data_IF_174287588710
#
_entry.id   IF_174287588710
#
_cell.length_a   1.000
_cell.length_b   1.000
_cell.length_c   1.000
_cell.angle_alpha   90.00
_cell.angle_beta   90.00
_cell.angle_gamma   90.00
#
_symmetry.space_group_name_H-M   'P 1'
#
loop_
_entity.id
_entity.type
_entity.pdbx_description
1 polymer ?
#
# COMPACT_ATOMS: atom_id res chain seq x y z
N UNK A 1 -64.13 -37.24 31.28
CA UNK A 1 -64.87 -36.18 31.99
C UNK A 1 -63.95 -35.09 31.78
N UNK A 2 -64.60 -33.96 31.34
CA UNK A 2 -65.25 -32.80 30.90
C UNK A 2 -64.70 -31.74 31.18
N UNK A 3 -64.22 -31.02 30.10
CA UNK A 3 -64.48 -29.43 29.43
C UNK A 3 -65.48 -28.95 30.29
N UNK A 4 -65.05 -27.52 30.19
CA UNK A 4 -65.23 -26.47 29.04
C UNK A 4 -63.95 -25.55 29.18
N UNK A 5 -63.68 -25.20 28.11
CA UNK A 5 -63.17 -23.54 27.10
C UNK A 5 -63.94 -22.53 27.95
N UNK A 6 -63.80 -21.19 28.25
CA UNK A 6 -64.31 -20.50 27.21
C UNK A 6 -62.96 -19.10 26.41
N UNK A 7 -63.21 -18.91 25.32
CA UNK A 7 -62.85 -17.43 24.60
C UNK A 7 -63.97 -16.49 25.02
N UNK A 8 -64.07 -15.48 24.65
CA UNK A 8 -62.66 -14.62 24.26
C UNK A 8 -63.12 -13.23 24.77
N UNK A 9 -61.89 -12.22 24.67
CA UNK A 9 -62.50 -11.12 24.67
C UNK A 9 -61.61 -10.10 23.48
N UNK A 10 -61.53 -9.15 22.75
CA UNK A 10 -61.26 -8.13 21.93
C UNK A 10 -61.24 -7.36 22.71
N UNK A 11 -59.95 -6.78 22.30
CA UNK A 11 -59.64 -5.32 22.60
C UNK A 11 -58.93 -4.62 21.40
N UNK A 12 -60.28 -3.86 20.81
CA UNK A 12 -59.70 -3.05 19.42
C UNK A 12 -58.69 -1.85 19.84
N UNK A 13 -57.43 -1.74 18.86
CA UNK A 13 -56.89 -0.83 18.48
C UNK A 13 -56.89 0.54 18.30
N UNK A 14 -57.44 1.64 18.15
CA UNK A 14 -57.80 3.03 18.41
C UNK A 14 -56.91 3.40 17.15
N UNK A 15 -57.49 3.10 15.76
CA UNK A 15 -56.65 3.99 15.01
C UNK A 15 -56.35 5.46 15.41
N UNK A 16 -55.25 6.09 15.60
CA UNK A 16 -54.23 7.31 15.72
C UNK A 16 -53.72 7.76 14.01
N UNK A 17 -55.04 8.09 13.68
CA UNK A 17 -54.66 8.89 12.47
C UNK A 17 -54.55 10.71 13.06
N UNK A 18 -53.47 11.23 12.86
CA UNK A 18 -53.10 12.44 13.16
C UNK A 18 -51.34 12.82 13.53
N UNK A 19 -50.64 12.24 13.69
CA UNK A 19 -49.47 12.53 13.74
C UNK A 19 -48.41 12.52 12.15
N UNK A 20 -49.05 11.31 11.37
CA UNK A 20 -48.14 11.49 10.27
C UNK A 20 -48.32 12.53 9.26
N UNK A 21 -49.16 13.44 9.45
CA UNK A 21 -49.26 14.68 8.38
C UNK A 21 -48.18 15.42 8.69
N UNK A 22 -47.84 16.02 10.13
CA UNK A 22 -47.00 16.36 10.60
C UNK A 22 -45.87 16.13 10.53
N UNK A 23 -45.41 14.90 10.74
CA UNK A 23 -43.98 14.53 10.70
C UNK A 23 -43.64 14.70 9.08
N UNK A 24 -44.59 14.06 7.99
CA UNK A 24 -44.07 14.22 6.91
C UNK A 24 -44.01 15.97 5.95
N UNK A 25 -44.84 16.72 6.99
CA UNK A 25 -44.58 18.15 6.79
C UNK A 25 -43.73 18.72 7.37
N UNK A 26 -42.61 18.13 8.20
CA UNK A 26 -41.04 18.65 8.46
C UNK A 26 -40.39 18.15 8.12
N UNK A 27 -40.57 16.46 8.46
CA UNK A 27 -38.85 15.37 7.41
C UNK A 27 -39.38 15.70 6.18
N UNK A 28 -40.16 16.60 5.19
CA UNK A 28 -40.06 16.42 3.62
C UNK A 28 -39.06 17.80 3.46
N UNK A 29 -39.32 18.91 4.18
CA UNK A 29 -38.50 20.10 3.44
C UNK A 29 -36.96 19.88 4.71
N UNK A 30 -36.44 18.95 5.81
CA UNK A 30 -35.48 19.00 5.96
C UNK A 30 -35.12 18.03 5.41
N UNK A 31 -35.36 16.79 4.44
CA UNK A 31 -34.85 16.27 3.41
C UNK A 31 -34.36 16.87 2.54
N UNK A 32 -35.10 17.60 2.09
CA UNK A 32 -34.91 19.08 0.56
C UNK A 32 -33.74 19.91 1.18
N UNK A 33 -33.58 20.24 1.99
CA UNK A 33 -32.50 20.76 2.57
C UNK A 33 -30.88 20.05 3.04
N UNK A 34 -31.16 19.05 3.38
CA UNK A 34 -29.95 18.07 3.30
C UNK A 34 -29.53 17.74 1.81
N UNK A 35 -30.28 17.36 0.81
CA UNK A 35 -29.76 17.06 -0.18
C UNK A 35 -29.35 17.96 -1.01
N UNK A 36 -29.75 19.10 -1.05
CA UNK A 36 -29.57 20.36 -1.60
C UNK A 36 -28.51 21.41 -0.85
N UNK A 37 -28.01 21.24 -0.10
CA UNK A 37 -26.80 21.79 0.45
C UNK A 37 -25.42 20.59 0.03
N UNK A 38 -25.44 18.78 0.53
CA UNK A 38 -24.59 18.10 0.36
C UNK A 38 -24.57 18.15 -1.24
N UNK A 39 -25.33 18.96 -2.47
CA UNK A 39 -25.11 18.52 -3.92
C UNK A 39 -23.89 20.14 -3.99
N UNK A 40 -24.32 21.13 -3.02
CA UNK A 40 -23.62 22.45 -2.86
C UNK A 40 -22.55 22.27 -2.96
N UNK A 41 -22.14 21.59 -1.54
CA UNK A 41 -20.98 20.97 -0.84
C UNK A 41 -20.05 20.14 -1.75
N UNK A 42 -20.00 19.66 -2.45
CA UNK A 42 -19.80 18.29 -3.46
C UNK A 42 -19.67 18.90 -4.94
N UNK A 43 -19.20 19.94 -4.87
CA UNK A 43 -19.40 21.12 -6.29
C UNK A 43 -19.63 20.47 -7.15
N UNK A 44 -20.50 19.64 -7.45
CA UNK A 44 -20.90 19.36 -8.90
C UNK A 44 -21.85 20.22 -9.39
N UNK A 45 -22.67 21.21 -8.59
CA UNK A 45 -24.10 22.06 -9.05
C UNK A 45 -22.84 23.53 -9.82
N UNK A 46 -21.69 24.06 -9.31
CA UNK A 46 -21.47 25.51 -10.23
C UNK A 46 -20.39 24.25 -11.38
N UNK A 47 -20.35 23.48 -11.43
CA UNK A 47 -19.84 22.94 -12.47
C UNK A 47 -20.71 22.87 -14.26
N UNK A 48 -22.13 23.17 -13.67
CA UNK A 48 -23.00 22.79 -14.94
C UNK A 48 -24.16 24.12 -15.51
N UNK A 49 -23.22 25.27 -14.41
CA UNK A 49 -24.10 26.66 -15.10
C UNK A 49 -23.15 27.90 -15.81
N UNK A 50 -21.61 26.94 -16.21
CA UNK A 50 -21.15 27.71 -16.84
C UNK A 50 -20.85 27.09 -18.21
N UNK A 51 -22.34 27.58 -18.73
CA UNK A 51 -22.33 27.80 -20.41
C UNK A 51 -22.21 29.29 -20.41
N UNK A 52 -21.35 29.65 -21.42
CA UNK A 52 -21.15 30.68 -22.12
C UNK A 52 -20.25 32.13 -21.98
N UNK A 53 -18.98 31.43 -22.21
CA UNK A 53 -18.53 32.29 -23.27
C UNK A 53 -17.11 31.79 -24.25
N UNK A 54 -16.77 31.91 -25.23
CA UNK A 54 -15.96 31.61 -26.29
C UNK A 54 -14.43 32.19 -26.05
N UNK A 55 -13.86 31.28 -25.96
CA UNK A 55 -12.40 31.48 -26.81
C UNK A 55 -11.57 32.52 -25.85
N UNK A 56 -10.55 31.87 -24.72
CA UNK A 56 -9.26 31.99 -25.12
C UNK A 56 -8.21 30.84 -24.74
N UNK A 57 -7.76 30.45 -26.21
CA UNK A 57 -6.94 29.63 -25.92
C UNK A 57 -5.93 29.42 -24.65
N UNK A 58 -6.55 28.49 -24.17
CA UNK A 58 -6.05 27.84 -22.87
C UNK A 58 -4.88 26.70 -23.06
N UNK A 59 -3.62 27.04 -22.71
CA UNK A 59 -2.58 26.36 -22.70
C UNK A 59 -3.14 24.70 -22.06
N UNK A 60 -2.79 23.84 -22.86
CA UNK A 60 -2.90 23.04 -22.12
C UNK A 60 -2.65 22.44 -20.65
N UNK A 61 -3.59 22.67 -19.71
CA UNK A 61 -3.74 22.31 -18.29
C UNK A 61 -2.46 20.98 -18.81
N UNK A 62 -1.46 21.08 -18.39
CA UNK A 62 -0.54 20.41 -17.48
C UNK A 62 -1.15 19.50 -16.52
N UNK A 63 -2.33 18.43 -16.97
CA UNK A 63 -2.09 17.62 -16.24
C UNK A 63 -0.37 16.97 -15.84
N UNK A 64 -0.40 17.24 -14.32
CA UNK A 64 1.14 16.53 -13.69
C UNK A 64 0.94 15.36 -14.09
N UNK A 65 1.40 14.86 -14.86
CA UNK A 65 2.10 13.99 -15.49
C UNK A 65 3.17 13.92 -14.28
N UNK A 66 2.54 13.12 -13.17
CA UNK A 66 4.02 12.70 -12.42
C UNK A 66 4.85 11.85 -12.90
N UNK A 67 5.76 12.77 -13.24
CA UNK A 67 7.36 12.11 -14.00
C UNK A 67 6.98 10.87 -12.92
N UNK A 68 6.67 9.75 -13.34
CA UNK A 68 7.33 8.70 -12.48
C UNK A 68 8.71 8.36 -12.79
N UNK A 69 9.33 8.82 -12.11
CA UNK A 69 10.77 9.37 -11.98
C UNK A 69 11.30 7.61 -12.56
N UNK A 70 11.89 7.45 -13.25
CA UNK A 70 12.19 6.08 -13.92
C UNK A 70 13.32 5.04 -12.27
N UNK A 71 12.91 4.21 -12.17
CA UNK A 71 13.93 3.46 -11.56
C UNK A 71 15.15 3.35 -11.88
N UNK A 72 16.02 3.81 -10.35
CA UNK A 72 17.42 3.77 -10.50
C UNK A 72 18.05 2.32 -9.89
N UNK A 73 18.81 1.92 -10.98
CA UNK A 73 19.94 0.75 -10.65
C UNK A 73 21.15 1.58 -9.96
N UNK A 74 21.72 0.91 -8.89
CA UNK A 74 23.05 1.27 -8.34
C UNK A 74 23.97 -0.04 -7.85
N UNK A 75 24.94 0.05 -8.38
CA UNK A 75 25.60 -1.57 -8.54
C UNK A 75 26.41 -1.44 -6.76
N UNK A 76 26.32 -2.55 -6.06
CA UNK A 76 26.36 -3.28 -4.74
C UNK A 76 28.06 -3.76 -5.32
N UNK A 77 28.84 -2.96 -4.03
CA UNK A 77 30.40 -3.98 -4.29
C UNK A 77 30.21 -5.33 -3.89
N UNK A 78 30.94 -6.24 -4.53
CA UNK A 78 30.92 -7.82 -4.20
C UNK A 78 30.79 -8.08 -2.37
N UNK A 79 30.03 -9.09 -2.15
CA UNK A 79 29.98 -9.35 -1.18
C UNK A 79 30.47 -11.13 -0.85
N UNK A 80 31.71 -11.13 -0.21
CA UNK A 80 32.51 -12.29 0.23
C UNK A 80 32.17 -12.76 1.36
N UNK A 81 31.53 -13.53 2.43
CA UNK A 81 31.33 -13.86 3.18
C UNK A 81 31.21 -15.47 3.71
N UNK A 82 31.41 -16.14 4.64
CA UNK A 82 31.19 -17.40 5.41
C UNK A 82 30.01 -17.41 5.78
N UNK A 83 29.22 -18.69 5.68
CA UNK A 83 28.33 -18.67 5.66
C UNK A 83 28.20 -19.59 6.88
N UNK A 84 27.12 -19.89 7.98
CA UNK A 84 26.94 -20.93 9.21
C UNK A 84 26.96 -22.28 8.61
N UNK A 85 27.61 -22.95 8.76
CA UNK A 85 28.28 -24.38 8.49
C UNK A 85 28.48 -25.00 9.24
N UNK A 86 27.54 -26.14 9.52
CA UNK A 86 27.98 -27.27 10.59
C UNK A 86 28.87 -27.87 10.51
N UNK A 87 30.27 -27.47 10.19
CA UNK A 87 31.50 -28.75 9.92
C UNK A 87 32.82 -27.98 10.07
N UNK A 88 34.15 -29.06 9.74
CA UNK A 88 35.03 -28.34 9.27
C UNK A 88 35.57 -27.43 8.51
N UNK A 89 35.07 -27.66 7.42
CA UNK A 89 35.48 -26.49 6.05
C UNK A 89 34.14 -25.53 6.24
N UNK A 90 34.72 -24.10 5.99
CA UNK A 90 34.00 -23.39 5.89
C UNK A 90 33.26 -23.06 4.35
N UNK A 91 32.49 -22.82 4.53
CA UNK A 91 31.52 -22.72 3.07
C UNK A 91 31.38 -21.40 2.73
N UNK A 92 32.00 -20.49 2.10
CA UNK A 92 31.64 -19.36 1.22
C UNK A 92 30.52 -18.96 0.44
N UNK A 93 30.00 -17.74 0.59
CA UNK A 93 29.17 -17.20 -0.40
C UNK A 93 29.67 -16.15 -0.81
N UNK A 94 30.01 -16.06 -2.51
CA UNK A 94 30.04 -14.30 -2.95
C UNK A 94 28.70 -13.94 -3.97
N UNK A 95 28.41 -13.04 -3.16
CA UNK A 95 27.35 -12.50 -4.03
C UNK A 95 27.84 -10.89 -4.59
N UNK A 96 27.10 -11.15 -5.64
CA UNK A 96 26.96 -9.57 -6.64
C UNK A 96 25.44 -8.92 -7.09
N UNK A 97 25.41 -8.09 -6.60
CA UNK A 97 24.00 -7.68 -6.49
C UNK A 97 23.85 -6.50 -7.17
N UNK A 98 22.54 -5.78 -7.61
CA UNK A 98 22.31 -4.49 -7.83
C UNK A 98 21.20 -4.04 -6.84
N UNK A 99 20.99 -2.76 -6.33
CA UNK A 99 19.30 -2.02 -5.78
C UNK A 99 18.59 -1.65 -6.88
N UNK A 100 17.44 -1.69 -7.10
CA UNK A 100 16.82 -0.71 -7.97
C UNK A 100 15.83 -0.04 -6.59
N UNK A 101 16.25 1.39 -7.14
CA UNK A 101 15.68 2.41 -5.84
C UNK A 101 14.13 2.76 -7.15
N UNK A 102 13.10 2.31 -6.02
CA UNK A 102 11.56 3.54 -6.58
C UNK A 102 11.69 4.79 -7.57
N UNK A 103 12.91 5.83 -6.99
CA UNK A 103 12.44 6.75 -7.75
C UNK A 103 14.67 7.43 -7.86
N UNK A 104 14.81 7.67 -9.16
CA UNK A 104 15.77 8.55 -9.13
C UNK A 104 16.28 9.08 -8.49
N UNK A 105 15.67 9.94 -7.60
CA UNK A 105 16.16 10.98 -6.96
C UNK A 105 16.47 10.52 -5.61
N UNK A 106 16.21 9.35 -5.18
CA UNK A 106 16.34 8.79 -3.90
C UNK A 106 17.53 7.86 -4.09
N UNK A 107 18.42 7.78 -5.36
CA UNK A 107 19.48 6.96 -5.52
C UNK A 107 20.76 8.09 -4.83
N UNK A 108 21.06 8.94 -4.81
CA UNK A 108 22.13 9.52 -3.84
C UNK A 108 22.15 8.90 -2.89
N UNK A 109 20.90 8.83 -2.27
CA UNK A 109 20.25 8.73 -0.63
C UNK A 109 20.93 7.13 -0.46
N UNK A 110 20.33 6.47 -0.94
CA UNK A 110 20.73 4.64 -0.97
C UNK A 110 22.27 5.01 -1.63
N UNK A 111 22.91 5.73 -2.14
CA UNK A 111 24.03 5.46 -2.61
C UNK A 111 24.84 5.69 -1.21
N UNK A 112 24.55 6.49 0.08
CA UNK A 112 25.46 7.13 1.09
C UNK A 112 25.04 6.48 2.22
N UNK A 113 24.04 5.38 2.26
CA UNK A 113 23.83 4.56 2.84
C UNK A 113 24.37 3.09 2.73
N UNK A 114 25.36 3.09 1.07
CA UNK A 114 26.04 1.57 0.97
C UNK A 114 26.56 1.18 1.33
N UNK A 115 27.67 1.59 2.50
CA UNK A 115 28.28 1.31 3.56
C UNK A 115 27.37 0.19 4.50
N UNK A 116 26.52 0.93 5.41
CA UNK A 116 25.31 0.23 6.09
C UNK A 116 24.92 -0.94 5.56
N UNK A 117 24.43 -0.88 4.05
CA UNK A 117 23.42 -1.96 3.71
C UNK A 117 24.65 -3.09 3.06
N UNK A 118 26.02 -2.84 2.79
CA UNK A 118 27.20 -4.14 2.93
C UNK A 118 26.92 -4.81 4.17
N UNK A 119 27.10 -3.94 4.99
CA UNK A 119 27.34 -4.09 6.33
C UNK A 119 26.08 -5.77 6.66
N UNK A 120 24.95 -4.74 6.62
CA UNK A 120 23.67 -5.35 7.08
C UNK A 120 23.68 -7.31 6.22
N UNK A 121 24.18 -6.85 4.58
CA UNK A 121 23.68 -8.27 3.96
C UNK A 121 24.97 -9.00 4.66
N UNK A 122 26.19 -8.62 4.58
CA UNK A 122 27.27 -9.69 5.22
C UNK A 122 26.71 -10.01 6.34
N UNK A 123 26.17 -9.22 7.56
CA UNK A 123 26.18 -10.20 8.90
C UNK A 123 25.00 -11.39 8.85
N UNK A 124 23.73 -10.65 8.02
CA UNK A 124 22.62 -11.77 7.59
C UNK A 124 23.12 -12.27 7.10
N UNK A 125 24.20 -12.74 5.85
CA UNK A 125 24.37 -13.99 5.07
C UNK A 125 25.34 -14.76 5.92
N UNK A 126 25.79 -14.10 6.88
CA UNK A 126 26.57 -15.04 7.99
C UNK A 126 25.61 -16.44 8.90
N UNK A 127 24.70 -15.51 8.77
CA UNK A 127 23.79 -16.24 9.63
C UNK A 127 23.60 -17.11 9.05
N UNK A 128 23.20 -17.34 7.84
CA UNK A 128 22.19 -18.28 7.14
C UNK A 128 23.10 -19.79 6.77
N UNK A 129 22.13 -20.42 6.71
CA UNK A 129 22.90 -21.78 6.49
C UNK A 129 22.77 -22.38 4.67
N UNK A 130 23.60 -22.88 4.19
CA UNK A 130 23.70 -23.35 3.28
C UNK A 130 22.53 -23.61 2.16
N UNK A 131 21.77 -24.84 3.13
CA UNK A 131 20.72 -25.14 2.87
C UNK A 131 19.38 -23.78 2.64
N UNK A 132 19.71 -23.45 3.13
CA UNK A 132 18.67 -22.07 3.14
C UNK A 132 18.48 -21.44 1.66
N UNK A 133 19.90 -21.33 0.98
CA UNK A 133 19.62 -20.81 -0.14
C UNK A 133 19.55 -21.87 -1.41
N UNK A 134 19.02 -22.97 -1.03
CA UNK A 134 18.81 -24.19 -2.33
C UNK A 134 17.65 -23.81 -3.25
N UNK A 135 17.86 -23.92 -4.50
CA UNK A 135 16.75 -23.86 -5.36
C UNK A 135 16.09 -22.21 -5.85
N UNK A 136 15.16 -22.13 -6.15
CA UNK A 136 14.13 -20.61 -6.01
C UNK A 136 14.07 -20.49 -4.71
N UNK A 137 13.31 -21.11 -4.09
CA UNK A 137 12.52 -20.83 -2.85
C UNK A 137 13.90 -19.85 -1.73
N UNK A 138 14.72 -20.29 -2.37
CA UNK A 138 15.68 -20.18 -1.17
C UNK A 138 16.52 -18.45 -1.63
N UNK A 139 16.73 -18.36 -2.67
CA UNK A 139 16.83 -17.09 -3.72
C UNK A 139 15.89 -16.30 -3.46
N UNK A 140 14.42 -16.46 -3.64
CA UNK A 140 13.77 -15.59 -3.43
C UNK A 140 12.86 -15.30 -1.73
N UNK A 141 13.28 -16.09 -1.07
CA UNK A 141 13.40 -15.82 0.17
C UNK A 141 14.57 -14.88 0.55
N UNK A 142 16.07 -14.99 0.34
CA UNK A 142 17.20 -14.19 0.41
C UNK A 142 16.57 -12.85 -0.04
N UNK A 143 16.26 -12.69 -1.09
CA UNK A 143 15.50 -11.34 -1.74
C UNK A 143 14.94 -10.75 -1.18
N UNK A 144 13.72 -11.06 -0.38
CA UNK A 144 13.00 -10.48 0.52
C UNK A 144 13.38 -9.73 1.71
N UNK A 145 14.72 -10.83 2.37
CA UNK A 145 14.78 -10.53 3.44
C UNK A 145 15.79 -9.51 3.28
N UNK A 146 16.42 -9.56 2.15
CA UNK A 146 18.19 -8.45 2.00
C UNK A 146 16.99 -6.93 1.84
N UNK A 147 15.75 -6.80 1.24
CA UNK A 147 14.97 -5.64 0.25
C UNK A 147 14.81 -5.20 1.57
N UNK A 148 13.71 -5.76 2.94
CA UNK A 148 13.46 -5.77 4.03
C UNK A 148 14.57 -4.65 4.99
N UNK A 149 15.70 -5.27 5.05
CA UNK A 149 16.95 -4.88 5.67
C UNK A 149 17.22 -3.36 5.19
N UNK A 150 17.30 -3.19 3.53
CA UNK A 150 17.71 -2.65 2.75
C UNK A 150 16.95 -1.44 3.06
N UNK A 151 15.34 -1.47 2.99
CA UNK A 151 14.91 -0.41 3.10
C UNK A 151 14.44 0.17 4.35
N UNK A 152 14.64 -0.65 5.70
CA UNK A 152 15.16 -0.31 6.81
C UNK A 152 16.19 1.00 7.03
N UNK A 153 17.64 0.30 6.36
CA UNK A 153 18.81 1.37 6.48
C UNK A 153 18.46 2.40 5.59
N UNK A 154 18.37 2.42 4.27
CA UNK A 154 18.27 3.77 3.21
C UNK A 154 16.76 4.34 3.84
N UNK A 155 16.11 4.47 4.65
CA UNK A 155 14.85 5.03 5.20
C UNK A 155 15.30 6.95 5.05
N UNK A 156 14.75 7.72 3.85
CA UNK A 156 13.33 7.94 4.19
C UNK A 156 13.45 7.29 2.42
N UNK A 157 14.79 6.80 1.77
CA UNK A 157 14.63 6.19 0.51
C UNK A 157 14.00 4.93 0.24
N UNK A 158 13.35 4.69 -0.71
CA UNK A 158 12.74 3.56 -0.48
C UNK A 158 13.52 2.41 -2.13
N UNK A 159 13.66 1.10 -1.87
CA UNK A 159 14.09 0.40 -2.48
C UNK A 159 12.86 -0.09 -2.92
N UNK A 160 13.22 -0.66 -4.35
CA UNK A 160 11.95 -1.54 -5.24
C UNK A 160 12.44 -3.15 -4.90
N UNK A 161 13.45 -3.02 -5.35
CA UNK A 161 14.45 -4.75 -5.12
C UNK A 161 15.31 -4.68 -5.32
N UNK A 162 15.92 -6.12 -4.55
CA UNK A 162 17.50 -6.10 -4.90
C UNK A 162 17.81 -7.38 -5.89
N UNK A 163 18.58 -6.89 -6.98
CA UNK A 163 18.81 -7.54 -8.24
C UNK A 163 19.99 -8.42 -7.89
N UNK A 164 20.31 -9.88 -7.95
CA UNK A 164 21.28 -10.78 -7.79
C UNK A 164 21.44 -11.10 -9.23
N UNK A 165 23.18 -10.37 -9.43
CA UNK A 165 23.73 -10.67 -10.45
C UNK A 165 24.19 -12.41 -10.66
N UNK A 166 24.72 -12.27 -9.57
CA UNK A 166 25.83 -14.01 -9.42
C UNK A 166 25.93 -14.16 -7.60
N UNK A 167 25.02 -15.40 -7.92
CA UNK A 167 25.14 -16.17 -6.22
C UNK A 167 26.32 -17.33 -6.78
N UNK A 168 27.04 -17.49 -5.59
CA UNK A 168 28.24 -18.54 -5.56
C UNK A 168 28.63 -19.08 -4.77
N UNK A 169 28.07 -20.20 -4.34
CA UNK A 169 28.07 -20.93 -3.28
C UNK A 169 29.64 -22.14 -3.05
N UNK A 170 30.37 -22.20 -2.50
CA UNK A 170 31.83 -22.69 -2.48
C UNK A 170 31.90 -23.53 -1.29
#
# INVERSE_FOLDING_TARGET
MSEPAPAPDGNAVPAKRGKSRLVLLIVLPLALLGIGGGLWFSGILPGMLSHGAPAAAGAPSAAVVQAQSLPAFLDMPDILTNLNAPGRRPIYIKLRSKIEVARADDAPAVQAAMPRLVDLFQTYLREMRPDELRGSAGTHRLREELMARANIAAAPARISDVLFVEILVQ
#
